data_IF_966746623659
#
_entry.id   IF_966746623659
#
_cell.length_a   1.000
_cell.length_b   1.000
_cell.length_c   1.000
_cell.angle_alpha   90.00
_cell.angle_beta   90.00
_cell.angle_gamma   90.00
#
_symmetry.space_group_name_H-M   'P 1'
#
loop_
_entity.id
_entity.type
_entity.pdbx_description
1 polymer ?
#
# COMPACT_ATOMS: atom_id res chain seq x y z
N UNK A 1 20.41 -5.87 0.93
CA UNK A 1 19.68 -6.77 1.58
C UNK A 1 20.14 -5.75 3.11
N UNK A 2 20.80 -4.54 3.26
CA UNK A 2 21.01 -4.21 4.95
C UNK A 2 19.69 -3.20 4.94
N UNK A 3 18.87 -2.77 3.88
CA UNK A 3 18.20 -1.94 3.85
C UNK A 3 16.63 -1.90 3.05
N UNK A 4 16.78 -3.33 2.26
CA UNK A 4 15.83 -3.04 1.11
C UNK A 4 14.34 -3.93 1.87
N UNK A 5 13.36 -2.86 1.92
CA UNK A 5 12.24 -3.23 2.61
C UNK A 5 11.84 -5.32 2.20
N UNK A 6 11.69 -5.26 0.85
CA UNK A 6 11.28 -6.33 0.76
C UNK A 6 12.78 -7.77 1.22
N UNK A 7 13.84 -7.49 1.33
CA UNK A 7 14.61 -8.67 1.63
C UNK A 7 14.45 -8.72 3.11
N UNK A 8 14.27 -7.07 3.61
CA UNK A 8 14.06 -7.67 5.38
C UNK A 8 12.15 -8.17 5.78
N UNK A 9 11.90 -8.31 5.24
CA UNK A 9 10.47 -9.26 5.56
C UNK A 9 11.34 -9.83 6.35
N UNK A 10 9.93 -10.12 8.04
CA UNK A 10 10.28 -11.16 9.07
C UNK A 10 9.27 -11.38 9.77
N UNK A 11 9.89 -12.67 10.86
CA UNK A 11 8.37 -12.69 11.26
C UNK A 11 8.27 -11.78 12.25
N UNK A 12 7.05 -10.82 12.27
CA UNK A 12 7.04 -9.88 13.79
C UNK A 12 6.01 -9.08 13.17
N UNK A 13 5.21 -8.54 14.43
CA UNK A 13 4.09 -7.74 14.36
C UNK A 13 4.18 -6.36 13.73
N UNK A 14 3.96 -6.51 12.83
CA UNK A 14 4.06 -5.05 11.73
C UNK A 14 2.85 -4.55 11.87
N UNK A 15 2.67 -2.79 11.72
CA UNK A 15 2.02 -1.83 11.97
C UNK A 15 1.21 -2.01 10.88
N UNK A 16 -0.29 -1.71 10.94
CA UNK A 16 -1.05 -1.42 9.57
C UNK A 16 -0.37 -0.79 8.53
N UNK A 17 -0.81 -1.07 7.49
CA UNK A 17 -0.14 -0.95 6.46
C UNK A 17 -0.89 -1.13 5.19
N UNK A 18 -1.52 0.42 4.44
CA UNK A 18 -1.73 0.41 3.35
C UNK A 18 -0.73 1.08 2.11
N UNK A 19 -0.52 0.33 1.51
CA UNK A 19 0.25 0.23 0.54
C UNK A 19 -0.54 0.52 -0.94
N UNK A 20 -0.32 1.79 -1.56
CA UNK A 20 -1.09 2.45 -2.56
C UNK A 20 0.10 2.07 -4.38
N UNK A 21 -0.44 1.85 -4.70
CA UNK A 21 -0.13 2.14 -6.71
C UNK A 21 -0.75 2.03 -7.46
N UNK A 22 -0.47 2.10 -8.54
CA UNK A 22 -0.80 1.63 -10.33
C UNK A 22 -0.72 1.04 -10.88
N UNK A 23 -1.55 0.45 -11.80
CA UNK A 23 -1.72 -0.82 -12.34
C UNK A 23 -0.60 -0.38 -13.90
N UNK A 24 -0.62 0.88 -14.61
CA UNK A 24 0.18 1.98 -15.81
C UNK A 24 1.19 2.78 -15.20
N UNK A 25 1.94 2.40 -13.72
CA UNK A 25 3.12 2.74 -13.00
C UNK A 25 3.98 2.71 -14.09
N UNK A 26 4.95 3.12 -15.05
CA UNK A 26 6.09 2.93 -15.93
C UNK A 26 6.85 3.02 -15.39
N UNK A 27 7.07 4.01 -14.15
CA UNK A 27 8.15 4.25 -13.57
C UNK A 27 8.47 3.76 -12.26
N UNK A 28 7.85 2.81 -11.65
CA UNK A 28 7.49 1.98 -10.61
C UNK A 28 6.76 1.25 -10.63
N UNK A 29 6.79 0.03 -10.64
CA UNK A 29 5.91 -1.33 -11.30
C UNK A 29 4.90 -1.57 -10.22
N UNK A 30 4.04 -1.71 -10.46
CA UNK A 30 3.04 -2.37 -9.19
C UNK A 30 3.12 -3.74 -8.67
N UNK A 31 4.31 -4.33 -9.02
CA UNK A 31 4.76 -5.42 -8.72
C UNK A 31 5.33 -4.75 -7.80
N UNK A 32 5.97 -4.47 -7.73
CA UNK A 32 7.09 -3.90 -6.50
C UNK A 32 5.98 -4.12 -4.83
N UNK A 33 5.18 -2.91 -4.93
CA UNK A 33 4.30 -2.99 -3.55
C UNK A 33 3.73 -4.52 -3.83
N UNK A 34 3.34 -4.80 -4.94
CA UNK A 34 2.26 -6.10 -5.03
C UNK A 34 2.92 -7.60 -4.05
N UNK A 35 4.17 -7.60 -4.76
CA UNK A 35 4.94 -8.73 -4.22
C UNK A 35 5.21 -8.37 -2.71
N UNK A 36 5.80 -7.51 -2.01
CA UNK A 36 6.00 -7.12 -0.59
C UNK A 36 4.57 -6.92 0.24
N UNK A 37 3.21 -6.67 -0.19
CA UNK A 37 2.71 -6.61 0.00
C UNK A 37 2.09 -7.98 0.81
N UNK A 38 2.62 -8.96 -0.37
CA UNK A 38 2.19 -11.01 -0.34
C UNK A 38 2.87 -11.41 0.42
N UNK A 39 4.46 -10.85 0.73
CA UNK A 39 5.20 -11.66 1.43
C UNK A 39 5.04 -11.15 3.09
N UNK A 40 4.95 -9.92 3.44
CA UNK A 40 4.28 -9.54 4.32
C UNK A 40 2.89 -10.18 5.29
N UNK A 41 1.99 -10.23 4.28
CA UNK A 41 1.28 -11.29 5.05
C UNK A 41 1.18 -12.70 4.93
N UNK A 42 2.17 -13.38 4.48
CA UNK A 42 2.60 -14.45 4.63
C UNK A 42 3.62 -14.68 5.69
N UNK A 43 4.19 -13.44 6.02
CA UNK A 43 5.22 -13.73 7.16
C UNK A 43 4.87 -12.85 8.58
N UNK A 44 3.90 -12.15 8.47
CA UNK A 44 3.79 -11.24 9.92
C UNK A 44 3.02 -12.29 10.87
N UNK A 45 3.25 -11.87 12.22
CA UNK A 45 2.86 -12.58 13.61
C UNK A 45 1.69 -12.49 13.93
N UNK A 46 1.06 -10.65 13.82
CA UNK A 46 -0.02 -10.42 13.97
C UNK A 46 -1.34 -10.01 13.46
N UNK A 47 -2.30 -9.57 13.61
CA UNK A 47 -3.01 -8.91 13.45
C UNK A 47 -3.70 -7.75 12.62
N UNK A 48 -2.26 -6.99 12.27
CA UNK A 48 -2.89 -6.06 11.69
C UNK A 48 -3.14 -5.84 10.54
N UNK A 49 -3.84 -5.28 10.01
CA UNK A 49 -4.23 -4.97 7.89
C UNK A 49 -3.48 -4.62 7.32
N UNK A 50 -2.99 -5.49 6.21
CA UNK A 50 -1.93 -5.31 5.42
C UNK A 50 -2.91 -5.22 4.13
N UNK A 51 -3.25 -3.56 3.22
CA UNK A 51 -4.09 -3.78 2.24
C UNK A 51 -3.28 -3.17 0.98
N UNK A 52 -3.22 -3.83 0.02
CA UNK A 52 -2.87 -3.39 -0.96
C UNK A 52 -3.92 -2.40 -2.50
N UNK A 53 -4.16 -1.04 -2.49
CA UNK A 53 -4.48 -0.31 -3.21
C UNK A 53 -4.20 -0.26 -4.89
N UNK A 54 -4.72 -1.16 -5.93
CA UNK A 54 -4.04 -0.42 -7.69
C UNK A 54 -5.05 0.46 -8.15
N UNK A 55 -4.68 1.16 -8.15
CA UNK A 55 -5.30 1.59 -9.27
C UNK A 55 -5.22 1.50 -10.70
N UNK A 56 -6.59 0.66 -11.05
CA UNK A 56 -6.54 0.20 -12.49
C UNK A 56 -6.43 1.45 -13.95
N UNK A 57 -6.74 2.35 -13.78
CA UNK A 57 -6.90 3.30 -14.99
C UNK A 57 -5.55 4.47 -14.84
N UNK A 58 -4.88 4.62 -13.81
CA UNK A 58 -3.82 5.33 -13.55
C UNK A 58 -2.04 4.98 -13.60
N UNK A 59 -1.50 6.24 -13.75
CA UNK A 59 0.12 6.04 -13.80
C UNK A 59 1.11 6.77 -12.80
N UNK A 60 2.02 6.61 -12.91
CA UNK A 60 3.15 7.09 -11.87
C UNK A 60 2.56 8.24 -10.58
N UNK A 61 1.55 8.86 -11.12
CA UNK A 61 0.79 10.33 -10.72
C UNK A 61 -0.41 10.19 -9.71
N UNK A 62 -0.74 8.76 -10.06
CA UNK A 62 -1.92 8.01 -9.71
C UNK A 62 -3.35 8.92 -10.38
N UNK A 63 -4.32 8.71 -9.95
CA UNK A 63 -5.65 9.41 -10.55
C UNK A 63 -5.72 10.57 -11.36
N UNK A 64 -6.20 10.96 -12.36
CA UNK A 64 -6.31 11.74 -13.27
C UNK A 64 -7.58 12.74 -12.83
N UNK A 65 -7.50 14.16 -12.84
CA UNK A 65 -8.44 14.58 -12.73
C UNK A 65 -8.92 15.16 -11.26
N UNK A 66 -9.15 16.34 -11.13
CA UNK A 66 -9.67 17.07 -9.66
C UNK A 66 -10.43 16.33 -8.48
N UNK A 67 -11.57 16.18 -8.81
CA UNK A 67 -12.04 15.01 -7.71
C UNK A 67 -11.77 13.79 -7.71
N UNK A 68 -11.11 12.89 -8.57
CA UNK A 68 -10.86 11.78 -8.04
C UNK A 68 -9.49 11.81 -7.37
N UNK A 69 -8.57 12.67 -7.47
CA UNK A 69 -7.64 13.02 -6.41
C UNK A 69 -8.26 13.55 -4.95
N UNK A 70 -8.78 14.51 -5.20
CA UNK A 70 -10.29 14.29 -3.84
C UNK A 70 -10.68 12.71 -3.07
N UNK A 71 -11.40 12.11 -3.75
CA UNK A 71 -11.53 11.21 -3.81
C UNK A 71 -10.52 10.16 -3.22
N UNK A 72 -9.33 9.81 -3.44
CA UNK A 72 -8.11 9.07 -3.39
C UNK A 72 -7.66 9.65 -2.12
N UNK A 73 -7.37 11.03 -1.64
CA UNK A 73 -7.10 11.89 -0.52
C UNK A 73 -7.84 11.39 0.53
N UNK A 74 -9.23 11.51 0.47
CA UNK A 74 -10.73 11.26 1.38
C UNK A 74 -10.32 9.31 1.76
N UNK A 75 -9.87 9.19 0.54
CA UNK A 75 -10.09 6.74 1.16
C UNK A 75 -8.74 7.16 2.24
N UNK A 76 -7.91 7.56 1.95
CA UNK A 76 -6.47 7.48 2.54
C UNK A 76 -6.49 8.07 4.09
N UNK A 77 -7.03 9.58 4.27
CA UNK A 77 -7.63 9.95 5.80
C UNK A 77 -8.64 8.65 6.41
N UNK A 78 -9.77 8.77 5.74
CA UNK A 78 -10.63 7.84 5.65
C UNK A 78 -10.27 6.09 6.38
N UNK A 79 -9.14 5.93 6.00
CA UNK A 79 -8.38 4.83 6.41
C UNK A 79 -7.67 4.94 7.73
N UNK A 80 -6.50 6.13 7.83
CA UNK A 80 -6.35 6.55 8.67
C UNK A 80 -7.26 6.47 10.23
N UNK A 81 -8.49 7.20 9.72
CA UNK A 81 -9.01 7.54 11.02
C UNK A 81 -9.80 6.40 11.59
N UNK A 82 -10.00 5.53 10.61
CA UNK A 82 -10.44 4.23 10.62
C UNK A 82 -9.79 3.08 12.03
N UNK A 83 -8.42 3.31 11.72
CA UNK A 83 -7.51 2.35 12.33
C UNK A 83 -6.97 3.45 13.84
N UNK A 84 -7.02 4.96 13.84
CA UNK A 84 -6.90 5.21 14.93
C UNK A 84 -7.88 5.33 16.22
N UNK A 85 -9.18 5.80 15.50
CA UNK A 85 -10.45 5.49 15.93
C UNK A 85 -10.78 4.52 17.05
N UNK A 86 -10.04 3.41 16.94
CA UNK A 86 -10.32 1.91 17.92
C UNK A 86 -9.25 2.21 19.38
#
# INVERSE_FOLDING_TARGET
>A
RSYSPYENVEAKDYPAILAITSINDTRVLYVEPAKWVAKLRATKTGDAPLLLKTEMSAGHGGVSGRYEKWKEVAFEFAWVLDLIGK
#
